data_IF_484758451090
#
_entry.id   IF_484758451090
#
_cell.length_a   1.000
_cell.length_b   1.000
_cell.length_c   1.000
_cell.angle_alpha   90.00
_cell.angle_beta   90.00
_cell.angle_gamma   90.00
#
_symmetry.space_group_name_H-M   'P 1'
#
loop_
_entity.id
_entity.type
_entity.pdbx_description
1 polymer ?
#
# COMPACT_ATOMS: atom_id res chain seq x y z
N UNK A 1 -50.29 43.94 -45.35
CA UNK A 1 -49.44 43.01 -45.37
C UNK A 1 -48.85 43.46 -44.24
N UNK A 2 -48.24 42.12 -43.71
CA UNK A 2 -46.96 41.60 -42.76
C UNK A 2 -47.19 42.49 -41.41
N UNK A 3 -47.50 41.23 -40.02
CA UNK A 3 -47.58 42.01 -38.85
C UNK A 3 -46.12 42.21 -37.96
N UNK A 4 -45.94 43.76 -36.99
CA UNK A 4 -44.95 43.73 -36.41
C UNK A 4 -45.02 42.53 -35.17
N UNK A 5 -44.40 41.73 -35.34
CA UNK A 5 -44.13 40.59 -34.11
C UNK A 5 -43.14 41.61 -33.01
N UNK A 6 -43.41 41.99 -31.80
CA UNK A 6 -42.98 42.74 -31.01
C UNK A 6 -42.89 41.17 -30.45
N UNK A 7 -41.56 40.66 -29.86
CA UNK A 7 -41.05 39.84 -28.90
C UNK A 7 -40.84 40.43 -27.75
N UNK A 8 -41.97 40.27 -26.54
CA UNK A 8 -41.70 40.93 -25.27
C UNK A 8 -40.91 39.83 -24.35
N UNK A 9 -39.66 39.74 -24.47
CA UNK A 9 -39.10 38.75 -23.54
C UNK A 9 -39.86 39.22 -22.43
N UNK A 10 -41.06 37.92 -21.87
CA UNK A 10 -41.44 37.91 -21.04
C UNK A 10 -40.48 37.91 -19.61
N UNK A 11 -40.62 39.38 -18.37
CA UNK A 11 -39.56 38.69 -17.09
C UNK A 11 -39.70 37.96 -16.54
N UNK A 12 -41.10 37.28 -16.17
CA UNK A 12 -41.58 36.33 -15.52
C UNK A 12 -40.38 34.78 -15.79
N UNK A 13 -40.45 34.80 -17.24
CA UNK A 13 -39.51 33.65 -17.74
C UNK A 13 -38.18 33.55 -17.41
N UNK A 14 -37.57 34.51 -17.56
CA UNK A 14 -35.91 35.30 -17.41
C UNK A 14 -35.64 35.24 -15.81
N UNK A 15 -36.86 34.95 -14.30
CA UNK A 15 -36.63 34.90 -13.36
C UNK A 15 -36.82 33.69 -12.57
N UNK A 16 -37.60 32.68 -13.56
CA UNK A 16 -38.10 31.80 -13.21
C UNK A 16 -36.53 30.73 -13.72
N UNK A 17 -36.23 30.48 -15.01
CA UNK A 17 -35.08 30.50 -15.31
C UNK A 17 -33.62 30.56 -14.63
N UNK A 18 -33.32 31.86 -14.09
CA UNK A 18 -32.81 32.23 -13.02
C UNK A 18 -32.75 31.00 -11.57
N UNK A 19 -33.87 31.40 -11.21
CA UNK A 19 -34.19 30.48 -9.72
C UNK A 19 -34.22 29.11 -10.21
N UNK A 20 -34.32 28.29 -11.45
CA UNK A 20 -34.09 26.84 -11.94
C UNK A 20 -32.90 26.83 -11.65
N UNK A 21 -31.92 27.94 -11.91
CA UNK A 21 -30.23 27.55 -11.97
C UNK A 21 -29.31 27.50 -11.16
N UNK A 22 -29.88 28.52 -10.03
CA UNK A 22 -29.75 28.55 -8.31
C UNK A 22 -30.06 27.06 -8.13
N UNK A 23 -31.39 26.42 -7.92
CA UNK A 23 -31.18 25.49 -7.56
C UNK A 23 -30.82 24.38 -8.07
N UNK A 24 -30.25 24.22 -9.66
CA UNK A 24 -29.40 22.91 -10.12
C UNK A 24 -27.67 23.10 -9.32
N UNK A 25 -27.32 24.41 -9.34
CA UNK A 25 -26.16 24.75 -8.93
C UNK A 25 -25.81 24.06 -7.44
N UNK A 26 -26.82 24.41 -6.66
CA UNK A 26 -26.85 24.20 -4.81
C UNK A 26 -26.80 22.50 -4.72
N UNK A 27 -27.73 22.30 -5.89
CA UNK A 27 -28.07 20.15 -5.86
C UNK A 27 -26.98 19.70 -6.05
N UNK A 28 -25.92 20.06 -7.36
CA UNK A 28 -25.04 19.77 -7.99
C UNK A 28 -23.95 19.96 -6.62
N UNK A 29 -23.79 21.34 -5.61
CA UNK A 29 -23.05 21.23 -4.65
C UNK A 29 -22.93 20.09 -3.58
N UNK A 30 -24.07 20.28 -3.37
CA UNK A 30 -24.40 18.92 -1.96
C UNK A 30 -24.15 17.71 -2.50
N UNK A 31 -24.57 17.25 -4.15
CA UNK A 31 -24.03 15.96 -4.47
C UNK A 31 -22.47 16.00 -4.40
N UNK A 32 -21.63 16.66 -4.69
CA UNK A 32 -20.55 16.83 -4.93
C UNK A 32 -19.73 16.54 -3.20
N UNK A 33 -20.32 17.69 -2.17
CA UNK A 33 -20.15 17.57 -0.86
C UNK A 33 -20.39 16.05 -0.21
N UNK A 34 -21.36 15.11 -0.74
CA UNK A 34 -21.57 13.81 -0.25
C UNK A 34 -20.89 13.15 -0.67
N UNK A 35 -20.37 13.14 -2.13
CA UNK A 35 -19.53 12.18 -2.97
C UNK A 35 -17.98 12.36 -1.94
N UNK A 36 -17.52 13.41 -1.81
CA UNK A 36 -16.44 13.86 -1.09
C UNK A 36 -16.31 13.25 0.67
N UNK A 37 -17.58 12.90 1.39
CA UNK A 37 -17.36 12.44 2.70
C UNK A 37 -17.62 11.11 2.67
N UNK A 38 -18.23 10.75 1.61
CA UNK A 38 -18.02 8.64 0.64
C UNK A 38 -16.93 8.53 0.81
N UNK A 39 -16.41 9.36 -0.28
CA UNK A 39 -14.64 8.78 -0.35
C UNK A 39 -13.80 9.12 0.99
N UNK A 40 -13.65 10.00 1.83
CA UNK A 40 -13.11 10.21 2.99
C UNK A 40 -13.20 9.12 4.04
N UNK A 41 -15.11 8.66 4.12
CA UNK A 41 -15.42 7.82 4.87
C UNK A 41 -14.47 6.21 4.41
N UNK A 42 -14.48 5.78 3.18
CA UNK A 42 -14.06 4.83 2.50
C UNK A 42 -12.34 4.73 2.89
N UNK A 43 -11.30 5.87 2.41
CA UNK A 43 -10.75 5.89 2.90
C UNK A 43 -9.89 5.63 4.35
N UNK A 44 -10.80 6.13 5.76
CA UNK A 44 -10.21 5.05 7.08
C UNK A 44 -9.56 3.98 7.05
N UNK A 45 -10.74 3.43 6.89
CA UNK A 45 -10.41 1.69 6.67
C UNK A 45 -8.95 1.16 5.83
N UNK A 46 -8.85 1.78 5.13
CA UNK A 46 -7.65 1.41 3.72
C UNK A 46 -6.39 1.89 4.58
N UNK A 47 -6.70 2.52 5.15
CA UNK A 47 -5.50 3.58 5.77
C UNK A 47 -5.26 2.68 6.93
N UNK A 48 -5.88 2.19 7.83
CA UNK A 48 -5.86 1.38 8.59
C UNK A 48 -5.12 -0.04 8.33
N UNK A 49 -5.81 -0.32 7.28
CA UNK A 49 -5.00 -1.87 6.49
C UNK A 49 -3.73 -1.76 6.04
N UNK A 50 -3.71 -0.51 5.44
CA UNK A 50 -2.00 0.13 4.88
C UNK A 50 -1.27 -0.25 5.97
N UNK A 51 -1.31 0.25 7.84
CA UNK A 51 -0.59 0.10 8.63
C UNK A 51 -0.66 -1.21 9.01
N UNK A 52 -1.56 -2.03 8.72
CA UNK A 52 -1.50 -3.70 9.36
C UNK A 52 -0.43 -4.19 8.36
N UNK A 53 -1.02 -3.72 7.15
CA UNK A 53 0.25 -4.58 6.13
C UNK A 53 1.66 -3.91 5.91
N UNK A 54 1.64 -2.86 6.44
CA UNK A 54 3.23 -2.76 6.72
C UNK A 54 3.98 -3.14 7.50
N UNK A 55 3.15 -3.50 9.05
CA UNK A 55 3.58 -4.60 10.11
C UNK A 55 3.74 -5.76 9.62
N UNK A 56 2.86 -6.50 9.02
CA UNK A 56 2.83 -7.79 8.64
C UNK A 56 3.94 -8.03 7.44
N UNK A 57 4.77 -7.06 6.44
CA UNK A 57 5.54 -6.85 6.05
C UNK A 57 7.12 -6.93 6.19
N UNK A 58 7.24 -6.19 7.49
CA UNK A 58 8.12 -5.85 8.39
C UNK A 58 8.48 -7.27 9.03
N UNK A 59 7.26 -8.33 9.69
CA UNK A 59 7.30 -8.79 10.39
C UNK A 59 8.20 -9.89 9.71
N UNK A 60 7.44 -10.76 8.45
CA UNK A 60 7.63 -11.40 7.38
C UNK A 60 9.57 -11.41 7.11
N UNK A 61 10.04 -10.20 7.29
CA UNK A 61 11.21 -9.90 6.90
C UNK A 61 12.19 -10.21 8.04
N UNK A 62 11.41 -9.52 9.34
CA UNK A 62 12.60 -10.04 10.12
C UNK A 62 12.69 -11.42 10.53
N UNK A 63 11.25 -11.89 10.23
CA UNK A 63 11.61 -13.54 10.10
C UNK A 63 12.62 -13.97 9.59
N UNK A 64 12.46 -13.57 7.99
CA UNK A 64 13.08 -13.80 7.39
C UNK A 64 15.02 -13.92 7.78
N UNK A 65 15.66 -12.85 8.56
CA UNK A 65 16.48 -12.18 8.91
C UNK A 65 17.36 -13.63 9.67
N UNK A 66 16.03 -13.50 10.75
CA UNK A 66 15.91 -14.64 11.70
C UNK A 66 16.69 -16.27 11.16
N UNK A 67 15.87 -16.60 10.49
CA UNK A 67 16.15 -17.91 9.73
C UNK A 67 17.63 -17.65 8.90
N UNK A 68 17.89 -16.45 7.95
CA UNK A 68 19.26 -16.44 7.71
C UNK A 68 20.61 -16.80 8.88
N UNK A 69 20.27 -15.77 9.74
CA UNK A 69 21.37 -15.93 10.75
C UNK A 69 21.46 -17.19 11.13
N UNK A 70 20.46 -18.37 11.38
CA UNK A 70 20.47 -19.66 12.27
C UNK A 70 20.92 -20.27 11.14
N UNK A 71 21.04 -19.74 9.88
CA UNK A 71 21.50 -20.87 8.59
C UNK A 71 23.13 -20.73 8.43
N UNK A 72 23.77 -19.42 9.01
CA UNK A 72 24.93 -19.29 8.93
C UNK A 72 25.47 -19.55 10.21
N UNK A 73 24.37 -19.29 11.31
CA UNK A 73 25.35 -20.27 12.83
C UNK A 73 25.16 -21.53 12.67
N UNK A 74 24.46 -22.40 11.91
CA UNK A 74 24.89 -23.78 11.48
C UNK A 74 25.47 -24.20 10.34
N UNK A 75 25.57 -23.43 9.60
CA UNK A 75 26.74 -23.74 8.78
C UNK A 75 28.05 -23.67 9.45
N UNK A 76 28.12 -22.92 10.28
CA UNK A 76 29.70 -22.63 10.96
C UNK A 76 30.00 -24.17 12.05
N UNK A 77 28.96 -24.40 12.57
CA UNK A 77 29.02 -25.48 13.29
C UNK A 77 29.18 -26.76 12.72
N UNK A 78 28.43 -27.06 11.52
CA UNK A 78 28.73 -27.96 10.38
C UNK A 78 29.87 -28.03 9.95
N UNK A 79 30.58 -26.85 9.79
CA UNK A 79 32.22 -26.65 9.02
C UNK A 79 32.34 -26.24 7.46
N UNK A 80 33.04 -25.15 7.13
CA UNK A 80 33.20 -24.99 6.35
C UNK A 80 33.63 -25.78 5.11
N UNK A 81 34.42 -27.15 5.70
CA UNK A 81 35.16 -28.26 5.02
C UNK A 81 33.54 -29.29 4.95
N UNK A 82 33.28 -29.51 3.85
CA UNK A 82 32.17 -30.79 3.86
C UNK A 82 32.36 -32.28 4.69
N UNK A 83 31.33 -32.24 5.48
CA UNK A 83 32.45 -32.97 6.64
C UNK A 83 31.39 -34.20 6.02
N UNK A 84 32.27 -35.03 5.37
CA UNK A 84 31.81 -36.17 4.78
C UNK A 84 31.17 -37.71 5.65
N UNK A 85 29.64 -37.66 5.59
CA UNK A 85 28.99 -38.82 6.53
C UNK A 85 29.96 -39.96 6.19
N UNK A 86 30.16 -40.28 6.70
CA UNK A 86 30.65 -42.10 6.38
C UNK A 86 29.88 -42.91 7.32
N UNK A 87 29.55 -44.07 6.59
CA UNK A 87 29.69 -45.35 6.86
C UNK A 87 30.71 -45.94 7.81
N UNK A 88 30.23 -46.80 8.72
CA UNK A 88 31.01 -47.98 9.13
C UNK A 88 30.99 -48.69 8.39
N UNK A 89 32.25 -49.80 9.05
CA UNK A 89 32.42 -50.86 7.37
C UNK A 89 31.09 -51.71 7.41
N UNK A 90 30.27 -51.93 8.81
CA UNK A 90 29.00 -53.05 8.51
C UNK A 90 27.62 -52.12 8.68
N UNK A 91 28.19 -50.58 7.77
CA UNK A 91 27.00 -50.13 7.33
C UNK A 91 26.12 -49.31 8.80
N UNK A 92 27.13 -49.00 9.41
CA UNK A 92 25.82 -48.29 10.57
C UNK A 92 26.24 -46.91 10.49
N UNK A 93 25.73 -46.35 11.55
CA UNK A 93 26.04 -44.78 11.23
C UNK A 93 26.12 -44.18 12.82
N UNK A 94 27.85 -44.18 13.28
CA UNK A 94 28.19 -44.11 14.41
C UNK A 94 28.03 -41.93 14.80
N UNK A 95 27.89 -42.21 16.23
CA UNK A 95 27.29 -40.87 16.95
C UNK A 95 28.05 -39.73 16.07
N UNK A 96 28.94 -39.62 15.73
CA UNK A 96 29.60 -38.10 14.65
C UNK A 96 28.72 -37.98 14.17
N UNK A 97 28.77 -38.84 13.24
CA UNK A 97 27.52 -39.23 11.87
C UNK A 97 26.58 -38.42 11.96
N UNK A 98 26.02 -39.24 13.04
CA UNK A 98 24.23 -39.14 13.23
C UNK A 98 24.49 -37.36 13.78
N UNK A 99 25.23 -37.16 15.07
CA UNK A 99 24.65 -35.73 14.77
C UNK A 99 25.30 -34.43 13.83
N UNK A 100 25.70 -34.86 13.11
CA UNK A 100 25.75 -34.22 11.52
C UNK A 100 24.45 -34.33 10.73
N UNK A 101 23.86 -34.87 10.34
CA UNK A 101 22.90 -35.24 10.05
C UNK A 101 21.60 -34.30 10.62
N UNK A 102 21.58 -34.53 12.10
CA UNK A 102 20.86 -34.10 12.74
C UNK A 102 21.00 -32.53 12.44
N UNK A 103 22.48 -31.60 12.98
CA UNK A 103 23.01 -30.32 12.04
C UNK A 103 22.20 -30.13 10.73
N UNK A 104 22.50 -30.84 9.75
CA UNK A 104 22.33 -30.74 8.31
C UNK A 104 20.54 -30.51 8.26
N UNK A 105 19.81 -31.68 8.62
CA UNK A 105 18.58 -31.44 8.76
C UNK A 105 18.16 -29.41 9.35
N UNK A 106 18.59 -30.01 10.43
CA UNK A 106 18.08 -28.04 11.19
C UNK A 106 18.25 -27.27 9.97
N UNK A 107 19.37 -27.54 9.40
CA UNK A 107 19.54 -26.42 8.46
C UNK A 107 19.24 -26.11 7.51
N UNK A 108 18.27 -27.38 6.87
CA UNK A 108 17.18 -27.77 5.39
C UNK A 108 15.99 -27.01 6.36
N UNK A 109 15.66 -27.25 7.67
CA UNK A 109 14.50 -26.89 7.93
C UNK A 109 14.64 -25.30 8.18
N UNK A 110 15.51 -24.51 8.42
CA UNK A 110 15.78 -23.04 8.86
C UNK A 110 16.05 -22.53 7.22
N UNK A 111 16.50 -22.89 6.52
CA UNK A 111 16.55 -22.95 4.86
C UNK A 111 14.79 -22.57 3.95
N UNK A 112 14.51 -23.54 4.80
CA UNK A 112 13.11 -24.18 4.19
C UNK A 112 12.40 -22.25 4.68
N UNK A 113 12.37 -22.64 6.16
CA UNK A 113 11.69 -21.54 6.55
C UNK A 113 11.83 -20.17 6.18
N UNK A 114 13.38 -19.58 6.05
CA UNK A 114 13.97 -18.32 5.48
C UNK A 114 13.20 -18.28 4.16
N UNK A 115 13.12 -19.10 3.07
CA UNK A 115 12.27 -19.62 1.71
C UNK A 115 10.83 -18.87 1.93
N UNK A 116 10.25 -19.14 2.88
CA UNK A 116 8.77 -19.14 3.21
C UNK A 116 8.53 -17.89 4.02
N UNK A 117 9.36 -17.47 4.56
CA UNK A 117 9.38 -15.95 5.18
C UNK A 117 9.60 -14.62 4.28
N UNK A 118 10.25 -15.70 3.21
CA UNK A 118 10.82 -14.57 1.83
C UNK A 118 9.69 -14.29 0.74
N UNK A 119 9.12 -15.60 0.78
CA UNK A 119 7.87 -15.36 -0.42
C UNK A 119 6.93 -14.79 0.71
N UNK A 120 6.49 -15.28 1.81
CA UNK A 120 5.58 -13.96 2.30
C UNK A 120 6.12 -12.69 2.51
N UNK A 121 6.95 -12.21 2.72
CA UNK A 121 7.37 -10.73 2.40
C UNK A 121 7.13 -10.22 1.37
N UNK A 122 7.67 -10.88 -0.35
CA UNK A 122 6.87 -9.95 -1.14
C UNK A 122 5.61 -10.13 -1.44
N UNK A 123 4.77 -10.94 -0.91
CA UNK A 123 3.13 -11.21 -1.00
C UNK A 123 2.36 -10.28 -0.08
N UNK A 124 3.30 -9.76 1.03
CA UNK A 124 2.64 -8.59 2.04
C UNK A 124 2.97 -7.51 1.11
N UNK A 125 4.40 -7.21 0.59
CA UNK A 125 5.27 -5.95 -0.16
C UNK A 125 4.08 -5.42 -1.33
N UNK A 126 4.06 -6.53 -2.19
CA UNK A 126 2.49 -6.69 -3.19
C UNK A 126 1.44 -5.97 -2.72
N UNK A 127 0.70 -6.88 -1.67
CA UNK A 127 -0.18 -6.04 -1.14
C UNK A 127 -0.19 -4.49 -0.59
N UNK A 128 1.02 -4.24 -0.04
CA UNK A 128 1.04 -2.82 0.34
C UNK A 128 0.66 -2.06 -0.62
N UNK A 129 1.61 -2.20 -1.82
CA UNK A 129 2.02 -1.13 -2.73
C UNK A 129 0.63 -1.13 -3.39
N UNK A 130 -0.42 -2.53 -3.98
CA UNK A 130 -1.56 -1.88 -4.31
C UNK A 130 -2.49 -1.34 -3.72
N UNK A 131 -2.51 -0.86 -2.13
CA UNK A 131 -3.35 -0.58 -1.36
C UNK A 131 -2.88 1.11 -1.65
N UNK A 132 -1.67 1.29 -1.45
CA UNK A 132 -0.93 2.59 -1.70
C UNK A 132 -1.80 3.40 -2.78
N UNK A 133 -1.87 2.63 -3.78
CA UNK A 133 -2.23 2.94 -5.27
C UNK A 133 -3.74 3.22 -5.34
N UNK A 134 -4.38 2.44 -4.55
CA UNK A 134 -6.21 2.32 -4.23
C UNK A 134 -6.44 3.76 -3.43
N UNK A 135 -5.48 4.24 -2.23
CA UNK A 135 -5.96 5.17 -1.67
C UNK A 135 -5.54 6.45 -2.55
N UNK A 136 -4.54 6.53 -2.90
CA UNK A 136 -3.98 7.78 -4.19
C UNK A 136 -5.09 7.94 -5.13
N UNK A 137 -5.38 6.58 -5.49
CA UNK A 137 -6.52 6.88 -6.49
C UNK A 137 -7.87 7.49 -5.35
N UNK A 138 -8.04 7.38 -4.60
CA UNK A 138 -9.44 8.11 -3.62
C UNK A 138 -8.86 9.54 -3.31
N UNK A 139 -7.06 10.09 -3.26
CA UNK A 139 -6.96 11.10 -2.74
C UNK A 139 -7.11 12.24 -4.31
N UNK A 140 -6.67 11.70 -5.29
CA UNK A 140 -7.05 12.02 -6.86
C UNK A 140 -8.38 12.82 -6.98
N UNK A 141 -9.39 11.58 -6.47
CA UNK A 141 -11.03 11.92 -6.83
C UNK A 141 -11.26 12.93 -6.13
N UNK A 142 -10.70 12.58 -4.43
CA UNK A 142 -11.42 14.15 -3.73
C UNK A 142 -11.05 15.37 -4.32
N UNK A 143 -9.59 15.08 -4.64
CA UNK A 143 -9.16 16.60 -4.92
C UNK A 143 -9.93 17.11 -6.26
N UNK A 144 -9.95 16.33 -7.10
CA UNK A 144 -11.07 16.53 -8.22
C UNK A 144 -12.60 17.19 -8.25
N UNK A 145 -12.89 16.62 -7.53
CA UNK A 145 -14.40 16.86 -6.56
C UNK A 145 -13.79 18.51 -5.87
N UNK A 146 -13.29 18.96 -5.08
CA UNK A 146 -13.23 19.86 -3.79
C UNK A 146 -12.64 21.06 -5.77
N UNK A 147 -11.93 20.95 -6.56
CA UNK A 147 -11.48 22.01 -7.20
C UNK A 147 -12.95 22.40 -8.02
N UNK A 148 -13.49 20.91 -8.48
CA UNK A 148 -15.04 21.41 -8.86
C UNK A 148 -15.83 22.41 -8.66
N UNK A 149 -15.65 22.75 -7.24
CA UNK A 149 -16.38 23.76 -6.24
C UNK A 149 -15.84 24.95 -6.04
N UNK A 150 -13.94 24.63 -6.29
CA UNK A 150 -13.29 25.93 -5.62
C UNK A 150 -13.38 26.86 -7.41
N UNK A 151 -14.34 26.93 -8.15
CA UNK A 151 -13.94 27.68 -9.50
C UNK A 151 -13.92 29.07 -9.47
N UNK A 152 -14.06 29.69 -8.28
CA UNK A 152 -14.34 31.50 -8.03
C UNK A 152 -13.10 31.74 -7.67
N UNK A 153 -11.64 30.91 -7.87
CA UNK A 153 -10.48 32.11 -7.15
C UNK A 153 -10.39 32.48 -5.76
N UNK A 154 -11.47 32.32 -4.66
CA UNK A 154 -10.81 32.47 -3.23
C UNK A 154 -9.59 32.08 -2.80
N UNK A 155 -8.87 32.12 -1.90
CA UNK A 155 -7.70 31.01 -1.60
C UNK A 155 -8.01 29.72 -1.69
N UNK A 156 -6.65 29.09 -1.69
CA UNK A 156 -6.78 27.50 -1.44
C UNK A 156 -7.62 27.02 -0.49
N UNK A 157 -8.74 27.09 -0.11
CA UNK A 157 -9.35 26.31 0.40
C UNK A 157 -8.23 25.21 1.65
N UNK A 158 -8.19 24.96 3.24
CA UNK A 158 -7.82 23.84 3.77
C UNK A 158 -8.15 22.50 3.03
N UNK A 159 -9.45 22.82 2.92
CA UNK A 159 -9.90 21.81 2.65
C UNK A 159 -9.56 20.48 0.98
N UNK A 160 -9.00 21.69 0.45
CA UNK A 160 -8.34 21.40 -1.49
C UNK A 160 -7.00 20.74 -0.74
N UNK A 161 -6.48 21.74 0.50
CA UNK A 161 -5.19 21.36 0.28
C UNK A 161 -4.93 19.97 1.29
N UNK A 162 -5.53 19.86 1.88
CA UNK A 162 -5.49 18.69 2.66
C UNK A 162 -5.71 17.20 2.14
N UNK A 163 -6.35 16.87 0.78
CA UNK A 163 -5.66 15.79 0.07
C UNK A 163 -4.79 15.46 -0.57
N UNK A 164 -3.94 16.78 -1.27
CA UNK A 164 -2.75 16.98 -1.63
C UNK A 164 -1.53 16.71 -0.56
N UNK A 165 -1.48 16.93 0.64
CA UNK A 165 -0.85 16.42 1.69
C UNK A 165 -0.48 15.11 1.97
N UNK A 166 -1.86 14.52 2.26
CA UNK A 166 -2.14 13.16 2.29
C UNK A 166 -1.34 12.51 1.12
N UNK A 167 -1.33 12.79 -0.13
CA UNK A 167 -0.86 12.08 -1.37
C UNK A 167 0.60 12.15 -0.90
N UNK A 168 1.28 13.71 -0.67
CA UNK A 168 2.55 13.55 -0.58
C UNK A 168 2.89 12.58 0.27
N UNK A 169 2.45 12.98 1.33
CA UNK A 169 2.94 12.35 2.69
C UNK A 169 2.78 10.49 2.44
N UNK A 170 2.02 10.13 1.82
CA UNK A 170 1.89 8.39 1.29
C UNK A 170 3.02 8.48 0.09
N UNK A 171 3.83 9.16 -0.80
CA UNK A 171 4.44 8.79 -1.59
C UNK A 171 5.68 8.92 -0.91
N UNK A 172 5.80 9.86 -0.43
CA UNK A 172 7.26 9.74 0.86
C UNK A 172 7.15 8.42 1.74
N UNK A 173 6.44 7.99 2.31
CA UNK A 173 6.09 6.90 3.48
C UNK A 173 6.59 5.58 2.11
N UNK A 174 5.64 5.42 0.82
CA UNK A 174 6.32 4.66 0.66
C UNK A 174 7.59 4.57 -0.38
N UNK A 175 8.06 6.01 -0.55
CA UNK A 175 9.62 5.57 -0.82
C UNK A 175 10.33 5.22 0.06
N UNK A 176 10.27 5.61 1.12
CA UNK A 176 10.85 5.27 2.66
C UNK A 176 10.93 3.85 2.71
N UNK A 177 10.01 2.95 2.94
CA UNK A 177 9.86 2.11 2.60
C UNK A 177 10.60 0.79 1.72
N UNK A 178 10.00 1.37 0.89
CA UNK A 178 10.70 0.87 -0.66
C UNK A 178 12.59 0.79 -0.23
N UNK A 179 12.70 1.71 -0.01
CA UNK A 179 14.69 1.78 0.44
C UNK A 179 14.73 1.24 1.69
N UNK A 180 14.34 1.03 2.51
CA UNK A 180 14.48 0.49 3.58
C UNK A 180 14.83 -1.07 3.58
N UNK A 181 13.39 -1.63 2.22
CA UNK A 181 13.31 -2.85 2.37
C UNK A 181 14.30 -3.54 1.38
N UNK A 182 15.09 -2.92 0.17
CA UNK A 182 15.96 -2.88 -0.82
C UNK A 182 16.94 -3.12 0.26
N UNK A 183 17.26 -1.78 1.13
CA UNK A 183 18.64 -2.03 1.96
C UNK A 183 18.92 -3.63 2.57
N UNK A 184 17.65 -3.68 2.78
CA UNK A 184 18.00 -4.82 3.92
C UNK A 184 17.83 -6.01 3.00
N UNK A 185 17.19 -6.19 1.78
CA UNK A 185 17.35 -7.46 1.03
C UNK A 185 18.75 -7.10 0.49
N UNK A 186 19.38 -6.36 0.04
CA UNK A 186 20.61 -6.37 0.08
C UNK A 186 22.12 -6.98 1.40
N UNK A 187 21.71 -6.66 2.13
CA UNK A 187 22.14 -7.26 3.36
C UNK A 187 21.98 -9.00 3.65
N UNK A 188 20.73 -9.51 2.72
CA UNK A 188 20.74 -10.83 2.79
C UNK A 188 21.33 -11.81 1.60
N UNK A 189 21.89 -10.79 0.64
CA UNK A 189 22.89 -11.45 -0.37
C UNK A 189 24.46 -11.60 0.18
#
# INVERSE_FOLDING_TARGET
MAEHTSNKDDPQTHLDAMHDLDHAALNAQTDIIRQVNDLKAKRIPKHNELCQRRVDVNKNLFECDHYNLQVSQYRLIFGGVSPLIRTCPDGSINRFNSAKITYANKLLEFDKKRAESLSAFYAAQKGYFKLIEEIKETELEIQQLLSSLNKDGEEEDKEVQEPRKRFTSLEETRAQMMEGWLEWLAELS
#
